data_IF_385343947586
#
_entry.id   IF_385343947586
#
_cell.length_a   1.000
_cell.length_b   1.000
_cell.length_c   1.000
_cell.angle_alpha   90.00
_cell.angle_beta   90.00
_cell.angle_gamma   90.00
#
_symmetry.space_group_name_H-M   'P 1'
#
loop_
_entity.id
_entity.type
_entity.pdbx_description
1 polymer ?
#
# COMPACT_ATOMS: atom_id res chain seq x y z
N UNK A 1 -21.67 -3.80 -7.61
CA UNK A 1 -22.08 -4.98 -6.43
C UNK A 1 -22.21 -6.16 -7.11
N UNK A 2 -23.17 -6.25 -7.99
CA UNK A 2 -24.07 -7.25 -8.22
C UNK A 2 -22.55 -8.74 -8.90
N UNK A 3 -21.80 -8.05 -9.76
CA UNK A 3 -20.59 -8.26 -10.31
C UNK A 3 -19.29 -8.90 -9.59
N UNK A 4 -19.13 -8.28 -8.52
CA UNK A 4 -18.88 -8.63 -7.01
C UNK A 4 -19.34 -9.79 -6.86
N UNK A 5 -20.16 -10.01 -6.02
CA UNK A 5 -21.15 -10.86 -5.51
C UNK A 5 -20.92 -12.00 -6.28
N UNK A 6 -21.26 -11.76 -7.86
CA UNK A 6 -21.55 -13.21 -8.87
C UNK A 6 -20.23 -14.01 -9.13
N UNK A 7 -18.95 -13.19 -9.45
CA UNK A 7 -18.08 -13.62 -10.04
C UNK A 7 -16.33 -13.32 -9.17
N UNK A 8 -16.41 -12.73 -7.93
CA UNK A 8 -15.60 -12.42 -7.03
C UNK A 8 -14.10 -12.39 -7.82
N UNK A 9 -14.00 -11.19 -8.96
CA UNK A 9 -12.68 -11.37 -9.81
C UNK A 9 -11.40 -11.50 -8.89
N UNK A 10 -10.66 -11.77 -9.06
CA UNK A 10 -9.03 -11.78 -8.24
C UNK A 10 -8.79 -10.35 -8.61
N UNK A 11 -8.67 -9.88 -9.94
CA UNK A 11 -8.29 -8.41 -9.98
C UNK A 11 -8.90 -7.11 -10.38
N UNK A 12 -9.23 -6.24 -9.90
CA UNK A 12 -10.02 -5.53 -10.39
C UNK A 12 -9.37 -4.42 -10.77
N UNK A 13 -9.19 -3.91 -11.92
CA UNK A 13 -8.68 -2.17 -12.25
C UNK A 13 -9.28 -1.51 -12.91
N UNK A 14 -8.69 0.02 -11.80
CA UNK A 14 -9.60 1.11 -12.35
C UNK A 14 -8.46 1.62 -13.14
N UNK A 15 -8.97 2.80 -14.08
CA UNK A 15 -8.19 3.89 -14.66
C UNK A 15 -8.53 5.03 -14.54
N UNK A 16 -7.66 5.86 -13.91
CA UNK A 16 -8.34 7.68 -13.59
C UNK A 16 -6.86 8.27 -14.45
N UNK A 17 -7.65 9.63 -14.39
CA UNK A 17 -6.89 10.83 -15.15
C UNK A 17 -6.07 12.04 -14.78
N UNK A 18 -5.90 11.23 -13.14
CA UNK A 18 -5.02 12.62 -12.33
C UNK A 18 -3.83 12.44 -11.62
N UNK A 19 -2.74 11.71 -12.99
CA UNK A 19 -1.07 11.02 -12.47
C UNK A 19 -0.80 12.98 -12.06
N UNK A 20 0.38 12.31 -11.17
CA UNK A 20 0.95 12.80 -10.16
C UNK A 20 2.24 14.04 -10.92
N UNK A 21 1.96 15.51 -10.74
CA UNK A 21 2.78 16.40 -11.47
C UNK A 21 4.58 15.54 -11.66
N UNK A 22 5.01 15.92 -12.74
CA UNK A 22 6.53 15.09 -13.23
C UNK A 22 6.65 13.71 -13.17
N UNK A 23 5.25 13.13 -13.16
CA UNK A 23 5.34 11.31 -13.14
C UNK A 23 4.04 11.73 -14.65
N UNK A 24 4.31 9.93 -15.05
CA UNK A 24 3.08 9.98 -16.35
C UNK A 24 1.85 9.53 -15.22
N UNK A 25 2.20 8.14 -15.00
CA UNK A 25 1.37 7.24 -14.30
C UNK A 25 1.47 7.03 -12.91
N UNK A 26 0.61 6.97 -12.02
CA UNK A 26 0.84 6.57 -10.45
C UNK A 26 0.20 4.99 -10.53
N UNK A 27 0.34 4.16 -10.27
CA UNK A 27 0.04 2.74 -9.73
C UNK A 27 0.48 2.08 -8.53
N UNK A 28 0.28 0.88 -8.26
CA UNK A 28 0.23 -0.12 -7.14
C UNK A 28 2.11 -0.07 -7.30
N UNK A 29 2.90 -0.68 -6.06
CA UNK A 29 1.92 -0.40 -4.61
C UNK A 29 1.51 0.60 -3.97
N UNK A 30 0.83 1.53 -3.30
CA UNK A 30 0.33 2.34 -2.98
C UNK A 30 1.36 2.59 -1.43
N UNK A 31 1.54 4.55 -1.31
CA UNK A 31 2.61 4.87 -0.11
C UNK A 31 1.02 4.29 1.10
N UNK A 32 2.36 4.02 2.31
CA UNK A 32 1.69 3.72 3.57
C UNK A 32 0.72 5.29 4.25
N UNK A 33 -0.20 4.92 5.33
CA UNK A 33 -0.75 3.87 5.62
C UNK A 33 -1.39 3.24 4.71
N UNK A 34 -1.48 1.45 5.29
CA UNK A 34 -2.84 0.95 4.69
C UNK A 34 -3.35 0.06 5.35
N UNK A 35 -5.02 0.06 5.74
CA UNK A 35 -5.74 -0.49 7.04
C UNK A 35 -5.07 -1.85 7.20
N UNK A 36 -5.25 -1.57 8.88
CA UNK A 36 -4.18 -2.80 9.18
C UNK A 36 -5.56 -3.97 9.70
N UNK A 37 -6.33 -4.04 9.26
CA UNK A 37 -7.54 -5.51 9.26
C UNK A 37 -7.24 -6.20 7.68
N UNK A 38 -6.36 -5.69 6.78
CA UNK A 38 -6.15 -6.45 5.50
C UNK A 38 -5.40 -7.44 5.35
N UNK A 39 -5.83 -8.41 5.26
CA UNK A 39 -4.96 -9.69 5.18
C UNK A 39 -3.50 -9.63 4.14
N UNK A 40 -2.53 -10.17 4.72
CA UNK A 40 -1.08 -9.86 4.46
C UNK A 40 -1.04 -10.23 2.79
N UNK A 41 -1.66 -11.11 2.27
CA UNK A 41 -1.79 -10.93 0.57
C UNK A 41 -2.43 -10.38 -0.35
N UNK A 42 -2.79 -9.50 0.62
CA UNK A 42 -4.21 -8.40 -0.40
C UNK A 42 -2.69 -7.48 -0.29
N UNK A 43 -1.47 -7.10 0.64
CA UNK A 43 -0.47 -6.55 0.28
C UNK A 43 0.55 -6.78 -0.52
N UNK A 44 0.91 -7.83 -0.61
CA UNK A 44 1.99 -8.77 -1.36
C UNK A 44 1.64 -9.05 -2.49
N UNK A 45 0.28 -9.06 -2.57
CA UNK A 45 -0.32 -9.22 -4.22
C UNK A 45 -0.50 -7.99 -4.82
N UNK A 46 -0.28 -6.64 -4.30
CA UNK A 46 -0.61 -5.46 -4.73
C UNK A 46 1.42 -4.84 -5.16
N UNK A 47 1.78 -5.42 -4.35
CA UNK A 47 3.47 -5.41 -4.63
C UNK A 47 3.80 -5.79 -5.93
N UNK A 48 3.46 -7.22 -5.89
CA UNK A 48 3.79 -8.06 -7.13
C UNK A 48 3.12 -7.55 -8.03
N UNK A 49 1.92 -7.29 -8.27
CA UNK A 49 1.19 -6.60 -10.02
C UNK A 49 1.76 -5.26 -10.19
N UNK A 50 2.43 -4.25 -9.30
CA UNK A 50 2.74 -3.62 -9.05
C UNK A 50 4.08 -3.26 -9.83
N UNK A 51 4.92 -4.29 -9.23
CA UNK A 51 6.15 -5.22 -10.29
C UNK A 51 5.94 -5.19 -11.68
N UNK A 52 5.12 -6.56 -12.05
CA UNK A 52 4.63 -6.55 -12.89
C UNK A 52 4.40 -5.35 -13.83
N UNK A 53 3.71 -4.49 -13.66
CA UNK A 53 3.34 -3.07 -14.11
C UNK A 53 4.54 -2.59 -14.72
N UNK A 54 5.18 -1.69 -13.72
CA UNK A 54 6.59 -0.83 -13.95
C UNK A 54 7.28 -1.60 -14.92
N UNK A 55 7.60 -3.10 -14.35
CA UNK A 55 8.52 -3.79 -15.39
C UNK A 55 8.11 -3.43 -16.78
N UNK A 56 7.06 -3.69 -17.18
CA UNK A 56 6.17 -3.96 -18.57
C UNK A 56 6.42 -2.61 -19.03
N UNK A 57 6.22 -1.52 -18.49
CA UNK A 57 6.54 -0.16 -18.72
C UNK A 57 8.21 0.34 -19.11
N UNK A 58 8.57 -0.44 -18.20
CA UNK A 58 10.32 -0.20 -18.37
C UNK A 58 11.43 -1.38 -19.63
N UNK A 59 10.84 -2.46 -19.70
CA UNK A 59 10.90 -3.28 -20.74
C UNK A 59 10.22 -2.37 -22.03
N UNK A 60 9.29 -1.59 -22.66
CA UNK A 60 9.09 -0.72 -23.64
C UNK A 60 9.35 0.33 -23.32
N UNK A 61 10.89 0.71 -22.82
CA UNK A 61 11.27 2.57 -22.65
C UNK A 61 10.01 3.10 -22.08
N UNK A 62 9.11 3.11 -21.98
CA UNK A 62 8.24 3.81 -21.46
C UNK A 62 8.23 4.36 -19.61
N UNK A 63 8.79 5.66 -19.22
CA UNK A 63 9.15 6.27 -18.25
C UNK A 63 8.03 7.46 -17.77
N UNK A 64 8.67 7.26 -16.19
CA UNK A 64 7.41 7.86 -15.36
C UNK A 64 6.44 7.04 -14.92
N UNK A 65 6.48 5.69 -14.63
CA UNK A 65 5.45 5.04 -13.58
C UNK A 65 6.15 5.51 -12.21
N UNK A 66 5.02 6.16 -11.75
CA UNK A 66 5.83 6.22 -10.26
C UNK A 66 4.85 5.49 -9.34
N UNK A 67 4.97 5.13 -7.74
CA UNK A 67 4.29 4.27 -6.41
C UNK A 67 4.96 4.39 -5.48
N UNK A 68 4.26 3.42 -4.47
CA UNK A 68 4.66 3.94 -3.09
C UNK A 68 4.17 5.67 -2.79
N UNK A 69 5.47 6.19 -1.88
CA UNK A 69 5.12 7.76 -1.83
C UNK A 69 5.67 8.38 -2.60
N UNK A 70 5.65 8.31 -4.19
CA UNK A 70 5.66 8.89 -5.22
C UNK A 70 4.27 9.83 -5.66
N UNK A 71 3.57 9.35 -4.82
CA UNK A 71 1.87 9.39 -5.13
C UNK A 71 1.39 9.68 -4.01
N UNK A 72 0.18 9.89 -4.20
CA UNK A 72 -1.06 10.30 -2.38
C UNK A 72 -1.52 9.30 -2.13
N UNK A 73 -1.83 8.52 -3.15
CA UNK A 73 -2.96 7.35 -2.44
C UNK A 73 -2.65 6.00 -1.74
N UNK A 74 -3.37 6.24 -1.27
CA UNK A 74 -2.97 5.36 0.13
C UNK A 74 -4.21 4.02 0.07
N UNK A 75 -3.79 2.71 0.64
CA UNK A 75 -5.17 1.68 1.21
C UNK A 75 -5.82 1.54 2.09
N UNK A 76 -5.78 3.16 2.65
CA UNK A 76 -6.82 3.39 3.91
C UNK A 76 -8.06 3.29 4.04
N UNK A 77 -8.77 4.15 2.95
CA UNK A 77 -10.03 4.41 3.06
C UNK A 77 -10.94 3.17 2.50
N UNK A 78 -11.53 2.59 3.55
CA UNK A 78 -12.28 1.84 3.23
C UNK A 78 -13.65 1.82 1.89
N UNK A 79 -13.79 3.13 1.69
CA UNK A 79 -14.90 3.32 1.26
C UNK A 79 -15.02 3.91 -0.44
N UNK A 80 -13.96 3.72 -0.70
CA UNK A 80 -13.23 3.76 -2.12
C UNK A 80 -13.97 2.20 -3.23
N UNK A 81 -13.66 2.45 -4.63
CA UNK A 81 -13.69 1.36 -5.40
C UNK A 81 -12.92 0.23 -5.38
N UNK A 82 -11.81 0.53 -5.37
CA UNK A 82 -10.44 -0.19 -5.46
C UNK A 82 -10.43 -0.70 -3.71
N UNK A 83 -10.58 0.17 -2.99
CA UNK A 83 -10.15 -0.53 -1.49
C UNK A 83 -11.27 -1.13 -0.75
N UNK A 84 -12.41 -1.02 -1.36
CA UNK A 84 -13.53 -2.04 -1.02
C UNK A 84 -13.48 -3.70 -1.49
N UNK A 85 -12.69 -3.78 -2.68
CA UNK A 85 -12.25 -4.90 -3.01
C UNK A 85 -10.84 -6.14 -1.76
N UNK A 86 -10.46 -5.25 -1.32
CA UNK A 86 -9.59 -5.99 0.12
C UNK A 86 -10.53 -6.38 0.95
N UNK A 87 -11.63 -5.91 1.66
CA UNK A 87 -12.58 -6.78 2.37
C UNK A 87 -13.25 -8.02 1.88
N UNK A 88 -13.05 -8.19 0.77
CA UNK A 88 -13.64 -9.15 -0.07
C UNK A 88 -12.97 -10.26 -0.54
N UNK A 89 -11.55 -9.92 -0.02
CA UNK A 89 -10.47 -11.24 -0.59
C UNK A 89 -10.40 -10.58 -2.25
N UNK A 90 -10.40 -9.54 -2.78
CA UNK A 90 -9.74 -9.05 -4.04
C UNK A 90 -8.94 -8.18 -4.30
N UNK A 91 -7.96 -8.33 -5.56
CA UNK A 91 -6.96 -7.06 -5.29
C UNK A 91 -7.42 -5.69 -6.56
N UNK A 92 -7.75 -4.78 -5.43
CA UNK A 92 -8.16 -3.55 -6.23
C UNK A 92 -6.96 -2.76 -6.59
N UNK A 93 -6.67 -2.24 -8.18
CA UNK A 93 -5.99 -1.76 -8.27
C UNK A 93 -6.41 -0.24 -9.08
N UNK A 94 -6.01 0.42 -8.86
CA UNK A 94 -6.00 1.92 -9.27
C UNK A 94 -4.75 2.74 -10.22
N UNK A 95 -4.74 3.02 -11.34
CA UNK A 95 -3.69 3.56 -12.10
C UNK A 95 -4.20 5.14 -12.23
N UNK A 96 -3.73 6.27 -11.91
CA UNK A 96 -3.75 7.89 -11.97
C UNK A 96 -2.80 8.22 -13.48
N UNK A 97 -3.03 8.27 -14.43
CA UNK A 97 -2.28 8.36 -15.72
C UNK A 97 -2.81 10.01 -16.41
N UNK A 98 -1.79 11.14 -16.48
CA UNK A 98 -1.85 12.38 -17.03
C UNK A 98 -3.08 11.59 -18.78
N UNK A 99 -4.40 12.67 -18.42
CA UNK A 99 -5.46 12.36 -19.31
C UNK A 99 -5.95 13.98 -19.81
N UNK A 100 -5.65 14.25 -20.86
CA UNK A 100 -6.14 15.27 -21.08
C UNK A 100 -6.46 15.10 -22.86
N UNK A 101 -7.91 15.76 -23.21
CA UNK A 101 -7.92 15.98 -24.45
C UNK A 101 -7.37 16.70 -25.30
N UNK A 102 -7.26 17.59 -24.78
CA UNK A 102 -5.76 19.00 -25.04
C UNK A 102 -4.59 18.68 -24.94
N UNK A 103 -3.89 18.41 -25.98
CA UNK A 103 -2.25 18.49 -25.86
C UNK A 103 -2.05 19.25 -24.30
N UNK A 104 -0.68 18.29 -23.63
CA UNK A 104 -0.01 19.20 -22.46
C UNK A 104 1.28 18.81 -22.72
N UNK A 105 1.74 19.03 -21.59
CA UNK A 105 3.27 18.68 -21.07
C UNK A 105 3.29 17.88 -19.67
N UNK A 106 4.18 17.31 -20.03
CA UNK A 106 4.93 16.66 -18.30
C UNK A 106 5.62 17.71 -18.09
N UNK A 107 4.83 18.12 -17.04
CA UNK A 107 5.61 19.57 -15.96
C UNK A 107 7.43 19.26 -15.18
N UNK A 108 8.59 20.47 -15.48
CA UNK A 108 9.58 20.04 -15.06
C UNK A 108 9.20 19.54 -13.22
N UNK A 109 9.30 18.79 -12.59
CA UNK A 109 9.55 18.89 -11.26
C UNK A 109 10.98 18.21 -10.64
N UNK A 110 12.11 19.22 -10.36
CA UNK A 110 13.43 18.38 -10.25
C UNK A 110 13.26 17.43 -9.27
N UNK A 111 12.82 17.53 -8.31
CA UNK A 111 13.12 16.33 -7.22
C UNK A 111 12.30 15.00 -7.79
N UNK A 112 12.10 14.56 -8.91
CA UNK A 112 10.86 13.73 -9.65
C UNK A 112 12.48 13.64 -10.49
N UNK A 113 13.24 13.87 -11.26
CA UNK A 113 14.50 13.66 -12.12
C UNK A 113 15.27 12.76 -12.03
N UNK A 114 15.74 12.27 -10.64
CA UNK A 114 16.54 11.26 -9.67
C UNK A 114 16.08 9.80 -9.63
N UNK A 115 16.34 8.82 -10.47
CA UNK A 115 15.69 7.32 -10.20
C UNK A 115 15.46 7.25 -8.24
N UNK A 116 15.00 6.42 -8.28
CA UNK A 116 14.53 5.66 -6.71
C UNK A 116 13.59 5.09 -6.62
N UNK A 117 13.25 4.32 -5.75
CA UNK A 117 12.81 2.86 -5.47
C UNK A 117 11.00 3.16 -5.61
N UNK A 118 10.84 4.88 -5.13
CA UNK A 118 9.20 5.21 -5.97
C UNK A 118 9.11 5.11 -7.89
N UNK A 119 10.20 5.87 -8.04
CA UNK A 119 10.16 6.22 -9.60
C UNK A 119 11.45 5.80 -10.28
N UNK A 120 11.57 4.01 -10.19
CA UNK A 120 12.93 3.54 -11.11
C UNK A 120 13.31 4.41 -12.51
N UNK A 121 12.06 4.85 -13.26
CA UNK A 121 12.72 5.59 -14.43
C UNK A 121 11.90 6.54 -15.08
N UNK A 122 12.65 7.83 -13.84
CA UNK A 122 11.90 8.82 -14.41
C UNK A 122 11.73 9.68 -15.63
N UNK A 123 10.52 9.94 -16.26
CA UNK A 123 10.85 10.94 -17.36
C UNK A 123 11.23 12.42 -17.08
N UNK A 124 11.36 13.12 -18.32
CA UNK A 124 11.86 14.33 -18.18
C UNK A 124 10.47 15.07 -18.92
N UNK A 125 11.06 16.41 -18.81
CA UNK A 125 9.63 17.59 -19.66
C UNK A 125 9.82 16.70 -21.09
N UNK A 126 8.03 16.52 -21.55
CA UNK A 126 8.37 16.62 -23.21
C UNK A 126 6.44 17.08 -23.04
N UNK A 127 6.58 17.38 -24.00
CA UNK A 127 4.95 17.15 -25.00
C UNK A 127 4.14 16.03 -24.59
N UNK A 128 3.10 15.36 -24.44
CA UNK A 128 2.21 14.61 -23.83
C UNK A 128 0.65 14.77 -24.56
N UNK A 129 0.46 13.92 -25.48
CA UNK A 129 -0.70 13.79 -25.95
C UNK A 129 -1.60 12.51 -25.55
N UNK A 130 -3.00 12.60 -25.73
CA UNK A 130 -4.36 11.97 -25.35
C UNK A 130 -3.33 10.51 -26.06
N UNK A 131 -3.15 9.98 -27.08
CA UNK A 131 -2.73 9.19 -27.41
C UNK A 131 -1.35 8.41 -26.76
N UNK A 132 -0.57 9.36 -26.17
CA UNK A 132 0.31 8.51 -25.07
C UNK A 132 0.04 8.23 -23.93
N UNK A 133 -1.05 8.53 -23.59
CA UNK A 133 -1.84 7.97 -22.38
C UNK A 133 -2.28 6.75 -22.85
N UNK A 134 -2.89 6.75 -23.90
CA UNK A 134 -3.88 5.30 -24.58
C UNK A 134 -2.93 4.49 -24.62
N UNK A 135 -1.15 4.51 -25.56
CA UNK A 135 -0.60 3.69 -25.54
C UNK A 135 0.12 3.23 -24.04
N UNK A 136 0.45 3.32 -22.85
CA UNK A 136 0.44 3.34 -21.16
C UNK A 136 -0.23 2.60 -20.72
N UNK A 137 -1.73 2.99 -21.07
CA UNK A 137 -3.30 2.65 -20.77
C UNK A 137 -2.87 0.52 -21.18
N UNK A 138 -2.73 0.61 -22.32
CA UNK A 138 -3.11 -0.53 -23.60
C UNK A 138 -1.28 -1.99 -22.37
N UNK A 139 -0.52 -1.40 -22.31
CA UNK A 139 0.76 -1.17 -21.64
C UNK A 139 0.53 -2.50 -20.49
N UNK A 140 -0.04 -1.00 -19.37
CA UNK A 140 -0.37 -1.25 -18.21
C UNK A 140 -1.65 -2.62 -18.19
N UNK A 141 -2.29 -2.83 -19.23
CA UNK A 141 -3.40 -3.62 -19.10
C UNK A 141 -3.40 -4.90 -19.64
N UNK A 142 -1.72 -4.79 -20.36
CA UNK A 142 -1.38 -6.58 -21.08
C UNK A 142 -0.24 -6.70 -19.55
N UNK A 143 0.01 -6.12 -18.64
CA UNK A 143 0.96 -6.35 -17.95
C UNK A 143 0.15 -6.76 -16.87
N UNK A 144 -1.29 -6.08 -16.18
CA UNK A 144 -2.20 -6.93 -15.33
C UNK A 144 -2.88 -8.78 -16.06
N UNK A 145 -3.46 -8.71 -17.46
CA UNK A 145 -3.83 -9.62 -17.82
C UNK A 145 -2.59 -10.46 -17.66
N UNK A 146 -1.24 -10.50 -18.50
CA UNK A 146 -0.17 -11.59 -18.33
C UNK A 146 0.03 -12.16 -16.68
N UNK A 147 0.13 -10.90 -15.60
CA UNK A 147 0.46 -11.59 -14.50
C UNK A 147 -0.91 -12.41 -14.07
N UNK A 148 -2.36 -11.81 -13.94
CA UNK A 148 -3.20 -12.08 -13.96
C UNK A 148 -3.33 -13.82 -14.55
N UNK A 149 -2.75 -14.26 -15.80
CA UNK A 149 -3.01 -15.53 -16.09
C UNK A 149 -2.01 -16.46 -15.51
N UNK A 150 -0.78 -15.74 -15.66
CA UNK A 150 0.48 -16.59 -14.95
C UNK A 150 0.67 -17.26 -13.51
N UNK A 151 -0.88 -16.18 -12.54
CA UNK A 151 -0.75 -16.46 -11.23
C UNK A 151 -2.18 -16.84 -11.17
N UNK A 152 -2.77 -17.30 -12.18
CA UNK A 152 -3.93 -17.39 -11.74
C UNK A 152 -4.38 -18.59 -10.52
N UNK A 153 -3.60 -19.91 -10.39
CA UNK A 153 -3.81 -20.51 -9.33
C UNK A 153 -3.52 -19.98 -7.76
N UNK A 154 -2.37 -19.43 -7.79
CA UNK A 154 -2.04 -18.49 -6.71
C UNK A 154 -2.76 -17.66 -6.51
N UNK A 155 -3.86 -16.54 -7.25
CA UNK A 155 -4.72 -15.55 -7.16
C UNK A 155 -6.16 -16.55 -6.14
N UNK A 156 -6.06 -17.65 -7.27
CA UNK A 156 -7.69 -18.09 -6.65
C UNK A 156 -7.52 -19.01 -5.31
N UNK A 157 -6.58 -19.27 -5.18
CA UNK A 157 -5.81 -20.20 -3.81
C UNK A 157 -5.53 -18.66 -3.01
N UNK A 158 -5.13 -17.54 -3.59
CA UNK A 158 -5.45 -16.24 -2.28
C UNK A 158 -5.94 -16.38 -1.44
N UNK A 159 -7.62 -15.99 -2.75
CA UNK A 159 -9.12 -15.68 -2.38
C UNK A 159 -9.16 -16.94 -1.07
N UNK A 160 -9.52 -18.17 -1.51
CA UNK A 160 -9.48 -19.42 -0.33
C UNK A 160 -9.15 -18.76 0.81
N UNK A 161 -7.59 -18.73 0.59
CA UNK A 161 -6.45 -18.78 1.87
C UNK A 161 -7.45 -17.27 2.76
N UNK A 162 -7.48 -16.50 2.32
CA UNK A 162 -8.08 -14.98 2.81
C UNK A 162 -8.98 -15.24 3.25
N UNK A 163 -10.13 -15.96 2.68
CA UNK A 163 -11.22 -15.80 3.49
C UNK A 163 -10.99 -17.57 4.55
N UNK A 164 -10.26 -18.33 4.54
CA UNK A 164 -10.18 -18.84 5.80
C UNK A 164 -9.43 -18.21 6.85
N UNK A 165 -8.31 -17.42 6.33
CA UNK A 165 -8.10 -16.58 7.49
C UNK A 165 -9.31 -15.57 8.44
N UNK A 166 -9.48 -15.20 7.43
CA UNK A 166 -10.58 -13.83 7.94
C UNK A 166 -12.13 -15.39 9.36
N UNK A 167 -11.90 -16.38 9.07
CA UNK A 167 -13.19 -17.09 9.52
C UNK A 167 -12.06 -17.52 11.01
N UNK A 168 -10.96 -18.03 10.77
CA UNK A 168 -9.72 -18.26 11.60
C UNK A 168 -9.44 -17.37 12.97
N UNK A 169 -9.43 -15.96 12.58
CA UNK A 169 -9.53 -15.06 13.48
C UNK A 169 -10.49 -14.82 13.71
N UNK A 170 -11.71 -14.58 13.05
CA UNK A 170 -13.36 -14.52 13.87
C UNK A 170 -13.20 -15.10 14.97
N UNK A 171 -12.74 -16.66 14.92
CA UNK A 171 -12.83 -17.93 15.77
C UNK A 171 -12.54 -17.76 17.17
N UNK A 172 -11.28 -16.96 16.89
CA UNK A 172 -10.25 -16.64 18.43
C UNK A 172 -10.35 -15.43 18.66
N UNK A 173 -9.88 -15.02 20.33
CA UNK A 173 -9.58 -13.69 20.46
C UNK A 173 -7.98 -13.45 19.54
N UNK A 174 -8.29 -12.00 19.55
CA UNK A 174 -7.00 -11.24 18.78
C UNK A 174 -7.14 -9.92 19.02
N UNK A 175 -6.38 -9.28 18.83
CA UNK A 175 -6.11 -8.01 18.69
C UNK A 175 -5.18 -7.01 17.57
N UNK A 176 -6.39 -6.28 16.84
CA UNK A 176 -5.52 -5.49 15.82
C UNK A 176 -4.80 -4.24 16.98
N UNK A 177 -3.66 -4.11 15.67
CA UNK A 177 -2.85 -3.10 16.26
C UNK A 177 -2.82 -2.00 15.99
N UNK A 178 -2.59 -1.21 16.63
CA UNK A 178 -3.15 0.34 15.62
C UNK A 178 -2.19 1.48 16.46
N UNK A 179 -1.57 2.55 15.78
CA UNK A 179 -0.63 3.58 16.12
C UNK A 179 -0.90 3.67 17.21
N UNK A 180 -1.84 4.21 17.91
CA UNK A 180 -1.84 4.83 19.29
C UNK A 180 -1.65 3.77 19.96
N UNK A 181 -2.10 2.51 20.01
CA UNK A 181 -2.17 1.09 20.37
C UNK A 181 -0.91 0.79 20.77
N UNK A 182 0.50 1.12 20.03
CA UNK A 182 1.76 1.29 19.51
C UNK A 182 2.31 1.87 20.55
N UNK A 183 2.00 3.59 20.73
CA UNK A 183 2.22 4.26 21.44
C UNK A 183 2.16 4.08 22.33
N UNK A 184 1.33 3.78 23.40
CA UNK A 184 0.57 3.49 24.69
C UNK A 184 1.93 2.28 25.30
N UNK A 185 2.66 1.71 24.22
CA UNK A 185 3.78 0.74 25.12
C UNK A 185 4.83 1.48 25.17
N UNK A 186 4.93 2.53 24.76
CA UNK A 186 6.08 3.54 24.68
C UNK A 186 5.78 4.72 26.12
N UNK A 187 4.72 4.56 26.09
CA UNK A 187 4.07 5.54 27.07
C UNK A 187 4.46 4.91 28.26
N UNK A 188 4.25 3.64 28.26
CA UNK A 188 4.27 2.74 29.70
C UNK A 188 5.71 2.33 29.71
N UNK A 189 6.27 2.01 28.89
CA UNK A 189 7.38 1.75 28.96
C UNK A 189 8.26 3.31 29.61
N UNK A 190 8.30 3.80 28.84
CA UNK A 190 9.09 5.50 29.86
C UNK A 190 8.54 5.87 30.95
N UNK A 191 7.36 5.77 31.26
CA UNK A 191 6.82 6.10 32.79
C UNK A 191 6.97 4.80 33.85
N UNK A 192 7.45 3.97 33.41
CA UNK A 192 8.04 2.41 34.67
C UNK A 192 9.68 2.48 34.45
N UNK A 193 10.12 3.43 33.25
CA UNK A 193 11.79 3.37 32.93
C UNK A 193 12.00 5.05 32.92
N UNK A 194 11.84 5.99 33.79
CA UNK A 194 12.29 7.13 33.23
C UNK A 194 13.49 7.32 33.06
N UNK A 195 13.78 8.58 32.58
CA UNK A 195 15.47 8.91 32.35
C UNK A 195 15.81 9.19 33.16
N UNK A 196 17.21 8.42 33.48
CA UNK A 196 17.96 8.89 34.69
C UNK A 196 18.31 10.66 34.16
N UNK A 197 18.56 11.18 35.02
CA UNK A 197 18.74 13.06 35.23
C UNK A 197 20.43 12.86 35.13
N UNK A 198 20.90 12.49 33.56
CA UNK A 198 22.23 12.66 33.36
C UNK A 198 22.25 13.69 32.61
N UNK A 199 23.73 14.55 33.46
CA UNK A 199 24.32 15.66 32.52
C UNK A 199 25.46 14.45 31.80
N UNK A 200 25.11 14.16 30.71
CA UNK A 200 26.29 13.49 29.86
C UNK A 200 26.19 14.26 28.19
N UNK A 201 27.43 14.89 28.10
CA UNK A 201 27.68 15.99 27.05
C UNK A 201 27.43 14.55 25.95
N UNK A 202 27.06 15.35 25.10
CA UNK A 202 26.55 14.65 23.34
C UNK A 202 28.16 14.96 23.06
N UNK A 203 28.47 13.71 22.35
CA UNK A 203 29.92 13.62 21.32
C UNK A 203 29.55 11.55 21.41
N UNK A 204 28.92 11.64 20.34
CA UNK A 204 29.18 10.36 19.49
C UNK A 204 28.12 10.23 18.47
N UNK A 205 28.71 10.44 17.03
CA UNK A 205 28.14 11.01 15.47
C UNK A 205 28.40 9.36 14.91
N UNK A 206 27.49 8.20 15.62
CA UNK A 206 26.82 7.55 14.79
C UNK A 206 25.76 7.66 14.27
N UNK A 207 25.26 8.04 13.23
CA UNK A 207 24.47 8.28 12.22
C UNK A 207 22.82 7.18 12.46
N UNK A 208 22.94 6.76 13.55
CA UNK A 208 21.53 6.35 13.74
C UNK A 208 20.60 6.64 14.90
N UNK A 209 19.51 6.83 14.65
CA UNK A 209 18.98 7.55 15.71
C UNK A 209 18.78 6.70 17.07
N UNK A 210 19.02 6.95 18.34
CA UNK A 210 18.83 6.14 19.41
C UNK A 210 17.66 5.89 19.95
N UNK A 211 16.51 6.52 19.04
CA UNK A 211 15.13 6.50 19.65
C UNK A 211 15.35 5.17 19.46
N UNK A 212 15.14 4.21 17.86
CA UNK A 212 15.36 3.21 17.71
C UNK A 212 15.43 1.95 18.12
N UNK A 213 16.21 2.37 19.58
CA UNK A 213 16.93 1.14 19.64
C UNK A 213 16.86 0.51 20.99
N UNK A 214 15.75 1.12 21.72
CA UNK A 214 15.51 0.61 23.66
C UNK A 214 14.85 -0.64 23.01
N UNK A 215 15.50 -2.05 23.56
CA UNK A 215 14.41 -3.00 23.52
C UNK A 215 13.29 -2.39 24.55
N UNK A 216 12.29 -2.69 24.08
CA UNK A 216 11.30 -2.85 25.37
C UNK A 216 10.97 -4.42 25.77
N UNK A 217 10.96 -4.52 26.82
CA UNK A 217 10.38 -5.61 27.31
C UNK A 217 9.50 -6.27 26.65
N UNK A 218 8.86 -7.45 26.63
CA UNK A 218 7.93 -8.48 25.82
C UNK A 218 6.75 -8.28 26.59
N UNK A 219 6.81 -8.28 27.85
CA UNK A 219 5.83 -8.06 28.80
C UNK A 219 5.07 -7.16 28.50
N UNK A 220 5.23 -5.89 27.71
CA UNK A 220 4.94 -4.73 27.79
C UNK A 220 3.32 -5.58 26.58
N UNK A 221 4.14 -6.17 25.66
CA UNK A 221 2.86 -6.81 24.58
C UNK A 221 1.77 -7.62 24.96
N UNK A 222 2.05 -7.87 26.10
CA UNK A 222 0.66 -8.56 27.03
C UNK A 222 -0.32 -7.23 27.50
N UNK A 223 0.79 -6.99 28.48
CA UNK A 223 0.37 -6.47 29.91
C UNK A 223 -0.51 -4.53 29.13
N UNK A 224 0.16 -4.02 28.25
CA UNK A 224 -0.77 -3.15 27.21
C UNK A 224 -1.24 -3.47 26.31
N UNK A 225 -1.16 -4.49 25.06
CA UNK A 225 -1.72 -4.70 23.71
C UNK A 225 -3.10 -5.71 24.32
N UNK A 226 -2.56 -6.81 25.00
CA UNK A 226 -3.02 -7.59 25.24
C UNK A 226 -4.54 -7.50 26.03
N UNK A 227 -5.06 -6.17 26.91
CA UNK A 227 -5.86 -6.30 27.36
C UNK A 227 -6.85 -6.98 27.32
N UNK A 228 -8.34 -7.86 27.83
CA UNK A 228 -9.17 -7.69 27.57
C UNK A 228 -10.44 -7.04 26.76
N UNK A 229 -10.08 -6.14 27.31
CA UNK A 229 -11.22 -4.94 27.10
C UNK A 229 -10.52 -4.10 25.67
N UNK A 230 -9.53 -4.44 25.19
CA UNK A 230 -8.99 -4.24 23.80
C UNK A 230 -9.26 -5.14 22.95
N UNK A 231 -9.70 -5.97 23.10
CA UNK A 231 -9.93 -7.65 22.45
C UNK A 231 -10.81 -6.83 20.83
N UNK A 232 -10.67 -7.51 19.76
CA UNK A 232 -11.21 -7.14 19.37
C UNK A 232 -13.07 -8.05 18.85
N UNK A 233 -14.01 -7.11 18.25
CA UNK A 233 -15.36 -8.14 18.58
C UNK A 233 -15.26 -9.38 17.63
N UNK A 234 -15.73 -10.35 17.46
CA UNK A 234 -15.59 -11.78 17.17
C UNK A 234 -17.17 -11.45 15.93
N UNK A 235 -17.99 -10.54 16.32
CA UNK A 235 -19.05 -10.30 15.46
C UNK A 235 -20.09 -9.31 16.08
N UNK A 236 -20.68 -8.56 14.66
CA UNK A 236 -21.90 -7.47 15.19
C UNK A 236 -23.12 -8.18 14.94
N UNK A 237 -23.83 -7.59 15.71
CA UNK A 237 -25.41 -7.69 15.71
C UNK A 237 -25.73 -6.36 15.36
N UNK A 238 -26.59 -6.51 14.22
CA UNK A 238 -27.32 -5.20 13.73
C UNK A 238 -29.07 -5.27 13.94
N UNK A 239 -29.27 -4.15 14.31
CA UNK A 239 -30.91 -4.38 15.34
C UNK A 239 -31.35 -4.40 13.73
#
# INVERSE_FOLDING_TARGET
RQLYLDWIPQIMYNHHQSGPAGSVVAGPPYRDPFNHVYDPLVITTLDAVGAAMSSRLNLEGKPGYTQRNGSVFSTWFNGGLRTTTYFHNMVGILSEIIGSPTPSEVPLVPARLLPNGATPFPVTPRPWRYADSIAYSLSLNYAVLDFAARNRDALLFGIWRMGRNSIERGGRDHWTHYPRRIAAIQEAHARDNPPAKSGATEDDDSGASAAGRRRIPTRYFDDVLRKPELRDARGYILP
#
